data_IF_860259967205
#
_entry.id   IF_860259967205
#
_cell.length_a   1.000
_cell.length_b   1.000
_cell.length_c   1.000
_cell.angle_alpha   90.00
_cell.angle_beta   90.00
_cell.angle_gamma   90.00
#
_symmetry.space_group_name_H-M   'P 1'
#
loop_
_entity.id
_entity.type
_entity.pdbx_description
1 polymer ?
#
# COMPACT_ATOMS: atom_id res chain seq x y z
N UNK A 1 -5.57 27.04 -8.70
CA UNK A 1 -6.65 26.08 -8.95
C UNK A 1 -7.14 25.71 -7.46
N UNK A 2 -8.14 26.17 -6.70
CA UNK A 2 -8.94 26.11 -5.47
C UNK A 2 -9.90 24.79 -5.57
N UNK A 3 -9.83 23.89 -4.77
CA UNK A 3 -11.27 23.07 -4.87
C UNK A 3 -11.88 23.27 -3.65
N UNK A 4 -12.79 23.78 -3.53
CA UNK A 4 -13.56 24.08 -2.21
C UNK A 4 -14.08 23.64 -1.66
N UNK A 5 -14.27 21.95 -2.28
CA UNK A 5 -15.25 20.41 -1.69
C UNK A 5 -13.95 19.45 -1.48
N UNK A 6 -13.03 19.65 -1.31
CA UNK A 6 -12.27 18.68 -0.74
C UNK A 6 -11.24 19.20 0.65
N UNK A 7 -12.22 18.43 1.52
CA UNK A 7 -12.09 18.81 3.37
C UNK A 7 -11.16 17.27 3.24
N UNK A 8 -9.74 17.61 4.02
CA UNK A 8 -9.35 16.57 4.69
C UNK A 8 -8.84 16.68 6.11
N UNK A 9 -9.41 16.02 6.41
CA UNK A 9 -9.32 15.96 8.21
C UNK A 9 -7.97 15.58 8.83
N UNK A 10 -7.53 16.96 9.35
CA UNK A 10 -6.33 16.47 10.56
C UNK A 10 -6.23 15.61 11.31
N UNK A 11 -7.29 15.48 11.92
CA UNK A 11 -7.35 14.70 13.26
C UNK A 11 -7.34 13.02 13.14
N UNK A 12 -6.59 12.16 13.17
CA UNK A 12 -6.27 11.08 13.05
C UNK A 12 -6.66 9.94 13.94
N UNK A 13 -7.63 10.50 15.11
CA UNK A 13 -8.56 9.78 15.68
C UNK A 13 -7.51 8.55 16.70
N UNK A 14 -6.47 8.84 16.73
CA UNK A 14 -5.37 8.36 17.54
C UNK A 14 -5.44 8.92 19.00
N UNK A 15 -5.44 8.31 19.97
CA UNK A 15 -5.59 8.49 21.19
C UNK A 15 -4.61 7.50 22.24
N UNK A 16 -4.64 7.70 23.38
CA UNK A 16 -3.87 6.77 24.30
C UNK A 16 -4.60 5.33 24.46
N UNK A 17 -6.08 5.37 24.24
CA UNK A 17 -6.65 4.50 24.03
C UNK A 17 -6.57 3.44 23.01
N UNK A 18 -6.48 4.20 21.40
CA UNK A 18 -6.77 3.63 20.31
C UNK A 18 -5.29 3.03 20.03
N UNK A 19 -4.16 3.18 20.83
CA UNK A 19 -2.74 3.23 20.60
C UNK A 19 -2.46 1.72 19.80
N UNK A 20 -2.96 0.82 20.86
CA UNK A 20 -2.78 -0.16 20.64
C UNK A 20 -3.48 -1.26 19.13
N UNK A 21 -4.99 -0.45 18.48
CA UNK A 21 -5.49 -0.69 17.61
C UNK A 21 -5.57 -0.10 16.58
N UNK A 22 -3.54 0.50 16.01
CA UNK A 22 -3.53 1.29 15.03
C UNK A 22 -2.98 0.01 14.20
N UNK A 23 -3.01 0.52 12.94
CA UNK A 23 -2.76 -0.48 11.66
C UNK A 23 -1.95 0.75 10.77
N UNK A 24 -0.81 0.63 9.65
CA UNK A 24 -0.35 0.96 8.49
C UNK A 24 -0.99 0.29 7.52
N UNK A 25 -1.54 0.31 6.48
CA UNK A 25 -1.93 -0.06 5.14
C UNK A 25 -1.27 0.33 4.28
N UNK A 26 -0.11 0.13 3.66
CA UNK A 26 0.75 0.35 1.90
C UNK A 26 -0.06 -0.05 0.77
N UNK A 27 -0.58 0.83 -0.37
CA UNK A 27 -0.72 0.22 -1.34
C UNK A 27 0.45 0.81 -2.64
N UNK A 28 0.82 0.14 -3.37
CA UNK A 28 1.69 0.34 -4.10
C UNK A 28 0.80 0.20 -5.76
N UNK A 29 1.28 0.70 -6.67
CA UNK A 29 0.66 0.59 -8.31
C UNK A 29 1.45 0.74 -9.40
N UNK A 30 1.56 0.53 -10.40
CA UNK A 30 2.26 1.21 -11.40
C UNK A 30 1.12 1.09 -12.64
N UNK A 31 1.09 2.29 -13.47
CA UNK A 31 0.92 2.14 -15.15
C UNK A 31 2.43 2.32 -16.22
N UNK A 32 2.07 2.44 -17.43
CA UNK A 32 3.09 2.96 -18.55
C UNK A 32 3.54 4.48 -18.08
N UNK A 33 2.96 5.28 -17.68
CA UNK A 33 2.82 6.52 -17.16
C UNK A 33 3.58 6.72 -16.22
N UNK A 34 2.90 6.01 -14.90
CA UNK A 34 3.79 6.69 -13.42
C UNK A 34 3.57 5.36 -12.86
N UNK A 35 4.56 5.66 -11.41
CA UNK A 35 4.12 4.56 -10.30
C UNK A 35 3.95 5.27 -8.83
N UNK A 36 2.99 4.72 -8.45
CA UNK A 36 2.59 5.49 -6.74
C UNK A 36 2.37 4.03 -5.89
N UNK A 37 2.32 4.98 -4.52
CA UNK A 37 2.38 4.52 -3.47
C UNK A 37 1.31 5.47 -2.40
N UNK A 38 0.59 4.76 -1.70
CA UNK A 38 -0.25 5.52 -0.82
C UNK A 38 -0.28 4.58 0.46
N UNK A 39 -0.27 5.38 1.29
CA UNK A 39 -0.61 4.82 2.62
C UNK A 39 -1.90 5.30 3.50
N UNK A 40 -2.20 4.66 4.47
CA UNK A 40 -3.60 4.72 5.03
C UNK A 40 -3.06 4.23 6.43
N UNK A 41 -3.55 4.97 7.54
CA UNK A 41 -4.10 4.81 9.20
C UNK A 41 -5.10 3.86 8.82
N UNK A 42 -5.33 3.09 9.93
CA UNK A 42 -6.42 2.41 10.29
C UNK A 42 -6.23 2.47 11.58
N UNK A 43 -7.56 2.76 12.45
CA UNK A 43 -7.72 3.41 13.68
C UNK A 43 -8.87 2.47 14.07
N UNK A 44 -9.18 1.53 15.18
CA UNK A 44 -10.44 1.13 15.68
C UNK A 44 -10.82 1.64 16.67
N UNK A 45 -11.48 1.98 16.90
CA UNK A 45 -11.74 3.33 18.42
C UNK A 45 -12.67 2.86 19.27
N UNK A 46 -12.79 2.73 20.38
CA UNK A 46 -13.91 1.86 21.64
C UNK A 46 -14.56 1.58 21.26
N UNK A 47 -16.04 2.19 19.92
CA UNK A 47 -16.88 1.92 19.69
C UNK A 47 -17.30 0.48 18.74
N UNK A 48 -15.79 -0.06 18.45
CA UNK A 48 -16.03 -0.65 17.63
C UNK A 48 -15.67 0.01 15.83
N UNK A 49 -15.97 0.87 15.96
CA UNK A 49 -15.76 2.07 14.44
C UNK A 49 -14.56 1.86 13.68
N UNK A 50 -14.19 1.48 12.77
CA UNK A 50 -13.11 1.57 12.13
C UNK A 50 -12.71 2.80 11.28
N UNK A 51 -12.07 3.78 11.35
CA UNK A 51 -11.74 4.85 10.49
C UNK A 51 -10.78 4.59 9.89
N UNK A 52 -10.18 4.96 8.48
CA UNK A 52 -9.75 5.18 7.89
C UNK A 52 -9.02 6.27 7.11
N UNK A 53 -7.67 7.01 7.12
CA UNK A 53 -6.99 8.18 6.40
C UNK A 53 -5.96 8.02 5.82
N UNK A 54 -5.64 8.32 4.74
CA UNK A 54 -4.51 8.44 3.98
C UNK A 54 -3.53 10.01 5.06
N UNK A 55 -2.49 9.33 5.14
CA UNK A 55 -1.37 9.57 5.76
C UNK A 55 -0.14 9.84 4.78
N UNK A 56 -0.13 9.46 3.74
CA UNK A 56 0.64 9.86 3.33
C UNK A 56 0.51 9.49 1.63
N UNK A 57 0.74 10.07 0.26
CA UNK A 57 0.80 9.28 -1.09
C UNK A 57 2.19 10.15 -1.72
N UNK A 58 2.27 9.25 -2.84
CA UNK A 58 3.84 9.51 -3.55
C UNK A 58 3.25 8.91 -5.16
N UNK A 59 4.11 10.58 -5.77
CA UNK A 59 3.73 9.72 -7.31
C UNK A 59 4.74 10.12 -8.20
N UNK A 60 5.52 8.59 -8.87
CA UNK A 60 6.51 9.49 -9.44
C UNK A 60 6.63 9.25 -10.99
N UNK A 61 6.63 10.06 -11.95
CA UNK A 61 6.06 10.00 -13.26
C UNK A 61 7.54 8.82 -13.92
N UNK A 62 6.77 7.72 -15.13
CA UNK A 62 7.57 6.90 -15.50
C UNK A 62 8.85 7.29 -16.43
N UNK A 63 10.58 7.06 -16.04
CA UNK A 63 11.19 7.71 -16.93
C UNK A 63 10.84 7.62 -18.09
N UNK A 64 12.13 8.72 -18.72
CA UNK A 64 11.48 8.61 -19.88
C UNK A 64 12.69 7.64 -20.96
N UNK A 65 13.40 6.87 -20.64
CA UNK A 65 13.65 5.51 -20.78
C UNK A 65 13.10 4.53 -20.70
N UNK A 66 12.33 3.94 -21.53
CA UNK A 66 11.41 2.45 -21.53
C UNK A 66 11.39 1.28 -20.56
N UNK A 67 10.78 1.55 -19.54
CA UNK A 67 11.32 0.61 -18.51
C UNK A 67 9.75 -0.75 -19.07
N UNK A 68 9.91 -1.58 -18.62
CA UNK A 68 8.88 -2.90 -19.30
C UNK A 68 7.66 -2.93 -17.34
N UNK A 69 6.73 -2.67 -17.83
CA UNK A 69 5.44 -3.05 -16.32
C UNK A 69 5.87 -3.50 -15.23
N UNK A 70 6.61 -4.70 -14.96
CA UNK A 70 7.23 -5.42 -13.69
C UNK A 70 7.86 -4.46 -13.27
N UNK A 71 8.86 -3.35 -13.70
CA UNK A 71 10.09 -2.67 -13.04
C UNK A 71 9.69 -1.48 -12.75
N UNK A 72 8.46 -1.17 -13.21
CA UNK A 72 7.42 0.14 -12.92
C UNK A 72 7.02 -0.43 -11.83
N UNK A 73 6.37 -1.76 -11.67
CA UNK A 73 5.58 -1.94 -10.45
C UNK A 73 6.19 -1.71 -9.03
N UNK A 74 7.34 -3.02 -9.47
CA UNK A 74 8.46 -3.15 -8.20
C UNK A 74 9.09 -1.60 -8.27
N UNK A 75 9.45 -1.02 -9.08
CA UNK A 75 9.70 0.57 -8.12
C UNK A 75 8.62 1.56 -7.75
N UNK A 76 7.25 0.97 -7.95
CA UNK A 76 6.30 1.03 -6.72
C UNK A 76 6.40 0.63 -5.25
N UNK A 77 6.86 -0.12 -5.20
CA UNK A 77 7.08 -1.63 -4.21
C UNK A 77 8.33 -0.37 -3.40
N UNK A 78 9.31 0.30 -3.76
CA UNK A 78 10.14 0.95 -3.26
C UNK A 78 9.77 2.08 -3.12
N UNK A 79 9.04 2.38 -4.00
CA UNK A 79 8.31 3.92 -3.36
C UNK A 79 7.85 4.01 -2.03
N UNK A 80 6.68 2.83 -2.05
CA UNK A 80 6.22 2.64 -0.39
C UNK A 80 7.07 1.99 0.56
N UNK A 81 8.32 1.47 0.11
CA UNK A 81 9.18 1.23 1.05
C UNK A 81 10.05 2.15 1.89
N UNK A 82 10.10 3.62 0.87
CA UNK A 82 10.76 5.07 1.13
C UNK A 82 9.54 5.55 1.76
N UNK A 83 7.90 5.16 2.27
CA UNK A 83 7.24 5.36 3.11
C UNK A 83 7.96 5.24 4.64
N UNK A 84 8.71 4.80 5.17
CA UNK A 84 9.21 3.58 6.13
C UNK A 84 9.39 4.91 7.10
N UNK A 85 9.43 6.37 7.04
CA UNK A 85 9.71 7.62 8.01
C UNK A 85 8.11 7.93 8.88
N UNK A 86 7.18 7.44 8.10
CA UNK A 86 5.80 7.52 8.26
C UNK A 86 5.99 6.76 9.76
N UNK A 87 6.44 5.46 9.28
CA UNK A 87 5.93 4.00 10.88
C UNK A 87 6.95 5.15 11.80
N UNK A 88 8.40 5.64 11.67
CA UNK A 88 9.14 6.20 12.50
C UNK A 88 8.19 7.64 13.32
N UNK A 89 7.79 8.18 12.31
CA UNK A 89 7.17 9.53 12.75
C UNK A 89 6.01 9.04 13.79
N UNK A 90 5.08 7.89 13.76
CA UNK A 90 3.90 7.97 14.28
C UNK A 90 3.99 6.66 15.49
N UNK A 91 5.74 5.99 15.71
CA UNK A 91 5.19 5.11 16.54
C UNK A 91 4.68 3.79 16.57
N UNK A 92 4.27 3.75 15.16
CA UNK A 92 4.07 2.40 15.08
C UNK A 92 4.78 1.12 14.73
N UNK A 93 4.46 0.20 15.73
CA UNK A 93 5.35 -1.20 15.70
C UNK A 93 5.28 -1.78 14.18
N UNK A 94 6.67 -2.72 13.80
CA UNK A 94 6.63 -3.28 12.63
C UNK A 94 5.67 -4.56 12.44
N UNK A 95 4.83 -5.14 13.21
CA UNK A 95 3.81 -5.81 13.38
C UNK A 95 2.32 -5.47 12.95
N UNK A 96 2.57 -4.06 12.99
CA UNK A 96 1.12 -3.19 12.58
C UNK A 96 1.12 -2.47 10.81
N UNK A 97 2.15 -3.22 10.30
CA UNK A 97 2.27 -2.56 8.82
C UNK A 97 2.21 -3.67 8.04
N UNK A 98 1.06 -3.19 6.90
CA UNK A 98 0.47 -4.45 5.80
C UNK A 98 0.79 -3.50 4.76
N UNK A 99 1.93 -3.92 3.78
CA UNK A 99 1.97 -3.25 2.42
C UNK A 99 0.96 -4.51 1.61
N UNK A 100 0.57 -4.00 0.49
CA UNK A 100 -0.52 -4.41 -0.73
C UNK A 100 0.30 -4.15 -2.02
N UNK A 101 0.15 -4.96 -3.15
CA UNK A 101 0.39 -4.77 -4.94
C UNK A 101 -0.29 -6.20 -5.24
N UNK A 102 -1.23 -5.50 -6.33
CA UNK A 102 -1.95 -6.27 -7.14
C UNK A 102 -1.14 -7.07 -8.27
N UNK A 103 0.30 -6.71 -8.31
CA UNK A 103 1.35 -6.92 -9.32
C UNK A 103 1.35 -8.65 -9.41
N UNK A 104 0.96 -9.63 -9.60
CA UNK A 104 1.14 -11.12 -9.87
C UNK A 104 2.98 -11.14 -9.93
N UNK A 105 3.53 -10.41 -10.76
CA UNK A 105 4.83 -10.33 -10.77
C UNK A 105 5.75 -10.19 -9.49
N UNK A 106 5.61 -8.93 -8.96
CA UNK A 106 6.39 -8.15 -7.88
C UNK A 106 6.22 -9.18 -6.60
N UNK A 107 5.13 -9.98 -6.42
CA UNK A 107 4.91 -10.44 -5.09
C UNK A 107 5.79 -11.96 -5.58
N UNK A 108 6.03 -12.70 -6.29
CA UNK A 108 6.83 -13.80 -6.55
C UNK A 108 8.46 -13.10 -6.24
N UNK A 109 8.85 -12.32 -6.81
CA UNK A 109 9.99 -11.62 -6.94
C UNK A 109 10.40 -11.10 -5.56
N UNK A 110 9.47 -10.85 -4.66
CA UNK A 110 9.43 -10.72 -3.00
C UNK A 110 9.76 -11.83 -2.30
N UNK A 111 8.57 -12.80 -2.85
CA UNK A 111 9.17 -14.19 -1.50
C UNK A 111 10.22 -14.72 -2.44
N UNK A 112 10.54 -14.93 -3.39
CA UNK A 112 11.60 -15.82 -4.29
C UNK A 112 13.36 -15.31 -3.70
N UNK A 113 13.66 -16.28 -4.15
CA UNK A 113 15.20 -16.21 -3.71
C UNK A 113 15.73 -14.73 -4.60
N UNK A 114 16.49 -13.74 -3.49
CA UNK A 114 16.69 -12.67 -4.58
C UNK A 114 18.26 -12.75 -5.20
N UNK A 115 18.87 -14.30 -5.03
CA UNK A 115 20.07 -14.06 -5.76
C UNK A 115 19.92 -14.62 -7.09
N UNK A 116 18.90 -15.16 -7.67
CA UNK A 116 18.45 -15.68 -8.79
C UNK A 116 17.59 -14.73 -9.56
N UNK A 117 17.47 -13.30 -9.01
CA UNK A 117 16.83 -12.46 -10.20
C UNK A 117 18.32 -11.30 -10.61
N UNK A 118 17.88 -10.49 -11.50
CA UNK A 118 18.70 -9.61 -12.49
C UNK A 118 19.01 -8.51 -10.79
N UNK A 119 20.66 -8.21 -11.40
CA UNK A 119 21.00 -7.63 -10.17
C UNK A 119 19.63 -6.26 -10.06
N UNK A 120 19.51 -5.55 -11.34
CA UNK A 120 17.77 -4.11 -11.01
C UNK A 120 16.83 -5.19 -10.21
N UNK A 121 16.05 -6.03 -10.43
CA UNK A 121 15.56 -6.73 -9.63
C UNK A 121 15.44 -7.09 -7.94
N UNK A 122 17.18 -7.48 -8.12
CA UNK A 122 17.74 -8.32 -6.69
C UNK A 122 18.13 -6.89 -5.75
N UNK A 123 18.28 -6.01 -6.25
CA UNK A 123 19.10 -4.99 -5.00
C UNK A 123 17.96 -4.01 -5.13
N UNK A 124 16.98 -4.34 -5.33
CA UNK A 124 15.30 -3.77 -5.02
C UNK A 124 15.07 -4.48 -4.52
N UNK A 125 14.46 -5.79 -4.63
CA UNK A 125 13.86 -6.78 -3.57
C UNK A 125 14.52 -6.69 -2.34
N UNK A 126 15.67 -6.89 -2.38
CA UNK A 126 16.89 -6.76 -0.79
C UNK A 126 16.81 -5.75 0.12
N UNK A 127 16.19 -4.11 -0.77
CA UNK A 127 15.75 -3.12 -0.48
C UNK A 127 14.33 -2.62 0.42
N UNK A 128 13.57 -3.13 -0.23
CA UNK A 128 12.11 -3.65 -0.07
C UNK A 128 11.97 -4.36 1.07
N UNK A 129 12.74 -5.79 1.17
CA UNK A 129 12.64 -6.08 2.05
C UNK A 129 13.57 -6.21 3.15
N UNK A 130 14.40 -5.83 3.64
CA UNK A 130 14.77 -4.58 4.63
C UNK A 130 14.42 -3.85 5.59
N UNK A 131 13.20 -3.13 4.33
CA UNK A 131 12.67 -2.38 4.74
C UNK A 131 11.08 -2.17 5.72
N UNK A 132 10.43 -2.97 4.66
CA UNK A 132 8.99 -3.72 5.23
C UNK A 132 9.45 -4.92 6.05
N UNK A 133 10.45 -5.79 5.55
CA UNK A 133 9.67 -7.04 6.16
C UNK A 133 9.27 -7.92 4.93
N UNK A 134 9.11 -9.71 5.06
CA UNK A 134 9.00 -10.52 4.16
C UNK A 134 7.43 -10.22 4.53
N UNK A 135 7.48 -10.50 5.91
CA UNK A 135 6.26 -11.35 6.09
C UNK A 135 4.85 -9.98 6.14
N UNK A 136 5.43 -8.94 5.39
CA UNK A 136 4.24 -8.26 5.84
C UNK A 136 3.74 -7.37 4.09
N UNK A 137 3.98 -8.27 3.34
CA UNK A 137 3.67 -8.31 1.46
C UNK A 137 2.01 -9.41 1.22
N UNK A 138 1.50 -8.04 0.88
CA UNK A 138 0.04 -8.91 0.41
C UNK A 138 -0.47 -8.62 -1.10
N UNK A 139 -1.48 -9.40 -1.41
CA UNK A 139 -1.86 -9.44 -3.18
C UNK A 139 -3.30 -8.40 -2.42
N UNK A 140 -3.08 -7.48 -3.06
CA UNK A 140 -4.84 -6.81 -3.30
C UNK A 140 -5.28 -6.65 -5.32
N UNK A 141 -6.57 -7.40 -5.24
CA UNK A 141 -7.21 -6.73 -6.33
C UNK A 141 -6.73 -5.67 -6.99
N UNK A 142 -6.81 -5.31 -8.23
CA UNK A 142 -6.69 -4.38 -9.27
C UNK A 142 -7.52 -3.13 -8.72
N UNK A 143 -9.02 -3.65 -9.22
CA UNK A 143 -9.80 -2.80 -9.00
C UNK A 143 -9.90 -2.29 -7.62
N UNK A 144 -9.56 -2.88 -6.37
CA UNK A 144 -9.27 -2.25 -5.07
C UNK A 144 -7.71 -1.89 -4.54
N UNK A 145 -7.48 -1.74 -5.66
CA UNK A 145 -5.26 -0.60 -5.19
C UNK A 145 -5.87 0.75 -5.01
N UNK A 146 -6.03 1.49 -4.44
CA UNK A 146 -6.29 3.03 -4.43
C UNK A 146 -4.31 3.57 -4.99
N UNK A 147 -3.52 2.45 -5.48
CA UNK A 147 -2.71 3.60 -6.26
C UNK A 147 -2.32 3.78 -7.54
N UNK A 148 -3.27 2.85 -8.31
CA UNK A 148 -4.35 2.99 -9.64
C UNK A 148 -4.35 4.23 -9.71
N UNK A 149 -5.06 5.08 -9.21
CA UNK A 149 -5.78 6.71 -9.20
C UNK A 149 -4.86 7.14 -9.51
N UNK A 150 -3.68 7.55 -8.86
CA UNK A 150 -2.38 8.07 -8.55
C UNK A 150 -1.20 7.25 -9.79
N UNK A 151 -1.60 6.39 -10.09
CA UNK A 151 -0.21 5.81 -11.39
C UNK A 151 -1.04 5.98 -12.29
N UNK A 152 -2.36 5.66 -12.91
CA UNK A 152 -2.87 6.37 -14.01
C UNK A 152 -2.94 7.28 -14.57
N UNK A 153 -3.52 8.17 -13.36
CA UNK A 153 -3.76 9.95 -13.35
C UNK A 153 -5.29 9.70 -13.79
N UNK A 154 -5.97 10.68 -12.64
CA UNK A 154 -7.20 10.94 -12.56
C UNK A 154 -7.65 12.49 -12.53
N UNK A 155 -8.69 13.08 -13.37
CA UNK A 155 -8.87 14.40 -13.11
C UNK A 155 -9.36 14.58 -11.72
N UNK A 156 -9.07 16.03 -11.57
CA UNK A 156 -10.15 16.48 -10.09
C UNK A 156 -11.40 16.39 -9.76
N UNK A 157 -12.38 16.05 -11.14
CA UNK A 157 -13.61 15.56 -10.47
C UNK A 157 -14.22 14.44 -10.14
N UNK A 158 -12.98 13.39 -10.75
CA UNK A 158 -13.54 12.14 -10.35
C UNK A 158 -12.72 12.04 -9.28
N UNK A 159 -11.20 12.36 -9.23
CA UNK A 159 -10.70 12.00 -7.64
C UNK A 159 -11.52 13.03 -6.38
N UNK A 160 -12.33 13.72 -6.84
CA UNK A 160 -13.12 14.37 -5.49
C UNK A 160 -14.53 13.05 -5.35
N UNK A 161 -14.79 12.22 -5.97
CA UNK A 161 -15.99 11.62 -6.12
C UNK A 161 -15.67 10.02 -5.43
N UNK A 162 -13.56 9.62 -5.28
CA UNK A 162 -13.06 8.45 -5.58
C UNK A 162 -12.97 7.92 -4.08
N UNK A 163 -13.79 7.33 -3.56
CA UNK A 163 -14.38 6.56 -2.23
C UNK A 163 -13.02 5.70 -2.06
N UNK A 164 -12.55 5.26 -2.98
CA UNK A 164 -11.42 3.99 -3.06
C UNK A 164 -10.30 5.06 -2.60
N UNK A 165 -9.82 6.22 -3.25
CA UNK A 165 -8.84 6.94 -3.24
C UNK A 165 -8.60 7.24 -1.27
N UNK A 166 -9.90 8.10 -1.44
CA UNK A 166 -10.13 8.96 -0.07
C UNK A 166 -10.03 8.07 1.42
N UNK A 167 -10.95 7.12 1.18
CA UNK A 167 -11.35 6.09 2.09
C UNK A 167 -10.27 4.86 2.07
N UNK A 168 -9.54 4.48 1.21
CA UNK A 168 -8.88 2.98 0.95
C UNK A 168 -10.17 2.01 0.56
N UNK A 169 -9.89 0.49 0.60
CA UNK A 169 -10.77 -0.67 0.48
C UNK A 169 -12.10 -0.52 1.56
N UNK A 170 -13.09 -1.38 0.73
CA UNK A 170 -14.26 -1.06 1.64
C UNK A 170 -13.63 -2.48 2.87
N UNK A 171 -13.20 -3.42 2.52
CA UNK A 171 -12.60 -4.44 3.67
C UNK A 171 -11.26 -4.05 4.91
N UNK A 172 -11.19 -2.66 4.09
CA UNK A 172 -10.18 -2.43 5.39
C UNK A 172 -10.87 -1.03 6.49
N UNK A 173 -12.55 -0.86 6.16
CA UNK A 173 -13.20 -0.76 7.51
C UNK A 173 -14.28 -1.40 7.83
N UNK A 174 -14.19 -2.45 7.53
CA UNK A 174 -14.83 -3.40 8.52
C UNK A 174 -14.34 -4.40 9.74
N UNK A 175 -14.89 -4.50 10.93
CA UNK A 175 -14.41 -5.05 12.14
C UNK A 175 -13.86 -6.34 12.01
N UNK A 176 -13.79 -6.99 10.80
CA UNK A 176 -13.83 -8.49 11.07
C UNK A 176 -11.82 -8.76 11.40
N UNK A 177 -12.47 -9.06 12.42
CA UNK A 177 -10.56 -10.16 13.09
C UNK A 177 -10.49 -11.55 12.66
N UNK A 178 -11.21 -12.06 11.96
CA UNK A 178 -10.76 -13.46 11.16
C UNK A 178 -10.69 -13.57 9.87
N UNK A 179 -10.39 -12.15 9.04
CA UNK A 179 -10.05 -12.50 7.66
C UNK A 179 -8.55 -11.94 7.57
N UNK A 180 -7.82 -11.56 8.19
CA UNK A 180 -6.42 -11.27 8.33
C UNK A 180 -5.25 -12.86 8.35
N UNK A 181 -6.20 -13.87 8.59
CA UNK A 181 -5.38 -15.07 8.71
C UNK A 181 -6.26 -15.84 7.52
N UNK A 182 -7.28 -15.72 6.90
CA UNK A 182 -7.94 -16.45 5.96
C UNK A 182 -7.58 -15.85 4.55
N UNK A 183 -7.00 -14.79 4.52
CA UNK A 183 -6.29 -14.05 3.25
C UNK A 183 -4.83 -14.21 3.25
N UNK A 184 -3.97 -14.87 4.77
CA UNK A 184 -2.99 -14.83 4.91
C UNK A 184 -2.65 -16.71 4.03
N UNK A 185 -3.80 -17.28 4.44
CA UNK A 185 -4.08 -18.55 4.21
C UNK A 185 -3.88 -18.78 2.43
N UNK A 186 -4.81 -18.12 1.81
CA UNK A 186 -5.60 -18.53 0.89
C UNK A 186 -3.87 -17.90 -0.11
N UNK A 187 -3.23 -16.76 0.01
CA UNK A 187 -2.23 -16.26 -0.31
C UNK A 187 -0.95 -17.68 -0.40
N UNK A 188 -0.85 -18.03 1.16
CA UNK A 188 0.09 -18.82 1.44
C UNK A 188 -0.52 -20.31 0.35
N UNK A 189 -1.89 -20.58 -0.42
CA UNK A 189 -2.25 -21.46 -0.85
C UNK A 189 -1.67 -21.11 -2.81
N UNK A 190 -1.85 -19.70 -3.29
CA UNK A 190 -1.43 -19.20 -4.73
C UNK A 190 0.13 -19.62 -4.70
N UNK A 191 1.15 -19.20 -3.71
CA UNK A 191 2.40 -19.40 -3.64
C UNK A 191 2.70 -20.66 -3.99
N UNK A 192 2.15 -21.76 -3.18
CA UNK A 192 2.62 -23.00 -3.09
C UNK A 192 2.30 -24.08 -4.33
N UNK A 193 1.73 -23.20 -5.07
CA UNK A 193 1.20 -24.10 -7.08
C UNK A 193 1.86 -22.70 -7.77
N UNK A 194 3.06 -22.05 -7.89
CA UNK A 194 4.16 -21.45 -8.98
C UNK A 194 5.15 -21.78 -8.39
#
# INVERSE_FOLDING_TARGET
MYLPDIEVNRRLNTTEATLNNVTIHGFCGASSRAYAAVAYLRVRIESGEVNTSIIAAKTKVAPTKPQSLPRLELSGAILLAGLKQIKESMNVPACQIFAWTDSTIVLPWLFGNPEKWSTYVRNRVVEILDTIGNHNWYHVKSPENPADSASRGQSLQELKNDELWWKGPDWLRVEEEEDCDKLQELLKVIILYI
#
